data_IF_393595313958
#
_entry.id   IF_393595313958
#
_cell.length_a   1.000
_cell.length_b   1.000
_cell.length_c   1.000
_cell.angle_alpha   90.00
_cell.angle_beta   90.00
_cell.angle_gamma   90.00
#
_symmetry.space_group_name_H-M   'P 1'
#
loop_
_entity.id
_entity.type
_entity.pdbx_description
1 polymer ?
#
# COMPACT_ATOMS: atom_id res chain seq x y z
N UNK A 1 5.49 -3.70 0.24
CA UNK A 1 5.24 -5.05 0.47
C UNK A 1 6.87 -5.81 0.57
N UNK A 2 8.07 -6.20 1.38
CA UNK A 2 9.05 -6.27 1.04
C UNK A 2 9.49 -8.02 1.14
N UNK A 3 8.12 -8.53 1.86
CA UNK A 3 8.00 -9.98 1.53
C UNK A 3 6.80 -10.77 0.79
N UNK A 4 6.41 -9.61 -0.44
CA UNK A 4 5.48 -10.78 -1.08
C UNK A 4 4.24 -10.13 -0.82
N UNK A 5 3.56 -9.45 0.18
CA UNK A 5 2.42 -9.05 0.20
C UNK A 5 1.40 -8.68 -0.85
N UNK A 6 0.74 -9.36 -0.91
CA UNK A 6 0.01 -8.84 -2.40
C UNK A 6 -1.88 -8.37 -1.89
N UNK A 7 -1.88 -7.83 -0.51
CA UNK A 7 -2.31 -7.10 -0.06
C UNK A 7 -2.95 -5.79 -0.70
N UNK A 8 -2.16 -5.16 -1.36
CA UNK A 8 -2.29 -3.80 -2.04
C UNK A 8 -3.14 -3.99 -3.27
N UNK A 9 -3.24 -5.76 -3.90
CA UNK A 9 -4.03 -6.07 -5.24
C UNK A 9 -4.95 -7.29 -4.61
N UNK A 10 -5.45 -7.37 -3.43
CA UNK A 10 -5.90 -8.26 -2.90
C UNK A 10 -7.29 -7.52 -2.29
N UNK A 11 -8.37 -7.91 -2.63
CA UNK A 11 -10.12 -7.74 -2.39
C UNK A 11 -10.31 -7.83 -0.79
N UNK A 12 -9.76 -7.86 0.72
CA UNK A 12 -10.41 -8.34 1.70
C UNK A 12 -10.24 -7.69 2.60
N UNK A 13 -11.22 -7.86 3.42
CA UNK A 13 -10.87 -7.18 4.66
C UNK A 13 -10.51 -7.68 5.82
N UNK A 14 -10.13 -9.10 5.95
CA UNK A 14 -9.45 -9.23 7.00
C UNK A 14 -8.08 -8.32 8.00
N UNK A 15 -7.69 -7.67 7.32
CA UNK A 15 -6.51 -6.52 7.93
C UNK A 15 -7.25 -5.64 8.60
N UNK A 16 -8.78 -5.28 8.53
CA UNK A 16 -9.67 -4.61 9.00
C UNK A 16 -10.72 -4.84 9.84
N UNK A 17 -10.98 -6.30 9.57
CA UNK A 17 -12.25 -6.73 10.19
C UNK A 17 -11.51 -7.56 11.96
N UNK A 18 -10.44 -8.22 11.58
CA UNK A 18 -10.19 -9.25 12.27
C UNK A 18 -9.88 -11.08 11.56
N UNK A 19 -9.50 -11.77 11.80
CA UNK A 19 -9.88 -13.19 11.49
C UNK A 19 -11.38 -13.74 12.57
N UNK A 20 -11.27 -13.91 13.68
CA UNK A 20 -11.94 -14.43 14.92
C UNK A 20 -12.39 -13.55 15.68
N UNK A 21 -12.98 -12.94 16.04
CA UNK A 21 -13.60 -11.73 17.21
C UNK A 21 -12.67 -10.86 16.96
N UNK A 22 -12.01 -10.05 15.86
CA UNK A 22 -11.13 -9.35 15.65
C UNK A 22 -9.97 -9.40 16.13
N UNK A 23 -10.04 -10.50 16.31
CA UNK A 23 -7.97 -11.19 16.65
C UNK A 23 -7.46 -11.69 15.34
N UNK A 24 -6.21 -11.56 15.09
CA UNK A 24 -5.60 -11.96 14.33
C UNK A 24 -5.66 -11.13 12.48
N UNK A 25 -4.65 -12.17 11.92
CA UNK A 25 -5.30 -12.00 10.42
C UNK A 25 -3.84 -11.62 9.79
N UNK A 26 -3.57 -11.70 8.81
CA UNK A 26 -2.09 -12.13 8.09
C UNK A 26 -1.44 -11.10 8.03
N UNK A 27 -1.48 -9.89 7.50
CA UNK A 27 -0.46 -8.55 7.24
C UNK A 27 -0.65 -7.94 8.90
N UNK A 28 -1.34 -8.43 9.43
CA UNK A 28 -1.84 -7.80 11.30
C UNK A 28 -0.73 -8.51 11.89
N UNK A 29 -0.98 -9.48 11.61
CA UNK A 29 0.30 -11.02 12.80
C UNK A 29 1.45 -11.04 11.72
N UNK A 30 1.61 -10.24 10.94
CA UNK A 30 2.95 -10.22 10.08
C UNK A 30 3.36 -11.36 8.99
N UNK A 31 2.55 -11.85 9.15
CA UNK A 31 2.52 -12.63 7.67
C UNK A 31 1.87 -11.59 6.13
N UNK A 32 2.64 -12.06 5.07
CA UNK A 32 2.10 -11.59 3.90
C UNK A 32 0.81 -12.00 3.02
N UNK A 33 0.32 -11.21 3.11
CA UNK A 33 -1.37 -11.55 2.34
C UNK A 33 -0.59 -12.26 0.64
N UNK A 34 -1.64 -13.41 0.74
CA UNK A 34 -1.28 -14.14 -0.80
C UNK A 34 -2.31 -13.89 -1.85
N UNK A 35 -3.13 -13.31 -1.71
CA UNK A 35 -4.87 -13.02 -2.03
C UNK A 35 -5.25 -14.20 -2.15
N UNK A 36 -5.79 -14.91 -1.01
CA UNK A 36 -6.71 -16.05 -1.10
C UNK A 36 -7.66 -15.72 -1.83
N UNK A 37 -8.36 -14.43 -1.65
CA UNK A 37 -9.71 -14.44 -1.77
C UNK A 37 -10.16 -13.68 -3.26
N UNK A 38 -8.72 -13.41 -4.31
CA UNK A 38 -8.77 -13.53 -5.63
C UNK A 38 -9.49 -14.61 -6.22
N UNK A 39 -10.21 -14.68 -7.65
CA UNK A 39 -10.80 -15.25 -8.72
C UNK A 39 -8.95 -16.08 -9.52
N UNK A 40 -7.92 -15.22 -9.41
CA UNK A 40 -7.23 -15.80 -9.99
C UNK A 40 -5.34 -17.00 -9.14
N UNK A 41 -6.65 -16.70 -7.44
CA UNK A 41 -5.79 -17.83 -6.76
C UNK A 41 -5.94 -18.75 -7.04
N UNK A 42 -4.36 -19.62 -6.88
CA UNK A 42 -3.29 -19.43 -7.09
C UNK A 42 -2.26 -18.76 -8.18
N UNK A 43 -2.58 -18.64 -8.94
CA UNK A 43 -1.75 -18.51 -10.10
C UNK A 43 -1.46 -17.02 -10.12
N UNK A 44 -0.96 -16.95 -11.16
CA UNK A 44 -0.35 -14.78 -11.55
C UNK A 44 -1.72 -14.15 -11.69
N UNK A 45 -1.94 -13.06 -10.85
CA UNK A 45 0.04 -12.74 -10.70
C UNK A 45 0.10 -12.84 -9.32
N UNK A 46 -0.37 -13.53 -8.27
CA UNK A 46 -0.38 -13.89 -7.31
C UNK A 46 0.92 -14.87 -6.67
N UNK A 47 0.86 -15.53 -7.34
CA UNK A 47 2.24 -16.60 -7.70
C UNK A 47 3.69 -16.00 -8.13
N UNK A 48 5.23 -15.56 -7.66
CA UNK A 48 5.14 -16.30 -6.24
C UNK A 48 5.10 -15.77 -5.34
N UNK A 49 4.21 -16.38 -4.20
CA UNK A 49 3.82 -15.45 -2.67
C UNK A 49 4.77 -14.76 -2.01
N UNK A 50 5.94 -15.22 -2.65
CA UNK A 50 7.13 -14.09 -1.75
C UNK A 50 7.79 -13.37 -2.72
N UNK A 51 7.19 -13.31 -3.78
CA UNK A 51 8.16 -11.82 -4.81
C UNK A 51 6.94 -11.30 -4.40
N UNK A 52 7.46 -9.76 -4.97
CA UNK A 52 7.08 -8.59 -4.80
C UNK A 52 5.61 -8.72 -5.86
N UNK A 53 4.44 -8.20 -5.13
CA UNK A 53 3.85 -7.77 -5.79
C UNK A 53 3.80 -7.01 -7.32
N UNK A 54 3.18 -6.96 -8.54
CA UNK A 54 3.46 -6.20 -9.10
C UNK A 54 3.42 -5.01 -9.51
N UNK A 55 4.97 -4.52 -9.81
CA UNK A 55 5.19 -3.22 -9.87
C UNK A 55 3.54 -1.84 -10.31
N UNK A 56 3.19 -2.29 -11.05
CA UNK A 56 1.92 -1.63 -11.82
C UNK A 56 1.11 -0.67 -10.37
N UNK A 57 0.92 -1.54 -9.30
CA UNK A 57 0.27 -0.47 -8.02
C UNK A 57 1.09 0.41 -7.27
N UNK A 58 2.50 -0.09 -7.56
CA UNK A 58 3.38 0.69 -6.69
C UNK A 58 3.81 2.01 -7.81
N UNK A 59 4.01 2.11 -8.72
CA UNK A 59 3.98 3.19 -9.60
C UNK A 59 2.61 4.24 -9.43
N UNK A 60 1.53 3.29 -9.64
CA UNK A 60 -0.30 4.14 -9.28
C UNK A 60 0.40 5.10 -8.09
N UNK A 61 0.44 4.67 -7.08
CA UNK A 61 0.81 5.11 -5.39
C UNK A 61 1.56 5.98 -5.58
N UNK A 62 2.95 6.23 -6.45
CA UNK A 62 3.28 7.12 -6.83
C UNK A 62 3.75 8.09 -7.12
N UNK A 63 2.53 7.77 -8.15
CA UNK A 63 2.16 8.89 -9.24
C UNK A 63 1.01 9.77 -8.57
N UNK A 64 0.33 9.06 -7.44
CA UNK A 64 -0.50 9.98 -6.86
C UNK A 64 -0.22 10.58 -5.91
N UNK A 65 1.22 10.45 -4.97
CA UNK A 65 1.64 11.17 -4.32
C UNK A 65 2.68 12.29 -4.65
N UNK A 66 2.76 12.48 -6.09
CA UNK A 66 3.17 13.77 -6.37
C UNK A 66 3.01 15.02 -5.99
N UNK A 67 1.74 15.30 -6.52
CA UNK A 67 0.85 16.54 -6.09
C UNK A 67 1.02 17.14 -4.92
N UNK A 68 0.92 15.69 -3.62
CA UNK A 68 1.05 16.23 -2.35
C UNK A 68 2.14 16.70 -1.87
N UNK A 69 3.26 16.02 -2.38
CA UNK A 69 4.62 16.35 -2.44
C UNK A 69 5.07 17.33 -2.95
N UNK A 70 4.40 18.26 -4.21
CA UNK A 70 4.82 19.62 -4.59
C UNK A 70 4.32 20.50 -3.98
N UNK A 71 3.29 20.46 -3.47
CA UNK A 71 2.23 21.36 -2.63
C UNK A 71 3.15 21.91 -1.37
N UNK A 72 3.56 20.47 -0.97
CA UNK A 72 4.38 20.57 0.37
C UNK A 72 5.63 21.45 0.43
N UNK A 73 6.66 21.04 -1.14
CA UNK A 73 7.89 21.63 -1.50
C UNK A 73 7.40 23.65 -1.72
N UNK A 74 6.44 23.41 -2.15
CA UNK A 74 5.78 25.15 -2.64
C UNK A 74 5.55 25.58 -1.43
N UNK A 75 5.04 25.16 -0.65
CA UNK A 75 4.33 25.98 0.68
C UNK A 75 6.00 26.44 1.69
N UNK A 76 6.84 24.93 1.34
CA UNK A 76 8.19 25.36 2.15
C UNK A 76 9.16 27.08 1.80
N UNK A 77 8.87 26.68 0.03
CA UNK A 77 9.46 27.39 -0.51
C UNK A 77 8.76 29.18 -0.30
N UNK A 78 7.56 29.40 -0.55
CA UNK A 78 6.47 30.80 -0.37
C UNK A 78 7.13 31.28 0.83
N UNK A 79 7.41 29.84 2.07
CA UNK A 79 7.48 30.60 3.26
C UNK A 79 8.89 31.22 3.36
N UNK A 80 9.69 30.67 2.70
CA UNK A 80 11.10 31.54 2.50
C UNK A 80 11.30 32.45 1.72
N UNK A 81 10.34 32.66 1.03
CA UNK A 81 10.67 34.07 -0.63
C UNK A 81 9.78 34.74 0.09
N UNK A 82 8.95 34.76 0.17
CA UNK A 82 7.60 35.96 1.21
C UNK A 82 7.98 36.36 2.34
N UNK A 83 8.77 35.88 2.91
CA UNK A 83 9.08 36.19 4.74
C UNK A 83 7.79 35.34 5.14
N UNK A 84 7.72 35.11 6.76
CA UNK A 84 6.46 34.84 7.43
C UNK A 84 6.33 35.81 7.71
N UNK A 85 4.78 36.17 6.95
CA UNK A 85 3.53 36.53 7.11
C UNK A 85 3.19 36.01 8.88
N UNK A 86 3.65 36.51 9.96
CA UNK A 86 3.27 36.06 11.31
C UNK A 86 1.61 36.49 11.36
#
# INVERSE_FOLDING_TARGET
GLLGCKGPISHCDVPKRGFIEGVGGCPTVGSPCIGCTEPAFPDAPLSPFLAKAPAGFFVAEKIHSIPGSLEAVWGRIKETLMGRDI
#
